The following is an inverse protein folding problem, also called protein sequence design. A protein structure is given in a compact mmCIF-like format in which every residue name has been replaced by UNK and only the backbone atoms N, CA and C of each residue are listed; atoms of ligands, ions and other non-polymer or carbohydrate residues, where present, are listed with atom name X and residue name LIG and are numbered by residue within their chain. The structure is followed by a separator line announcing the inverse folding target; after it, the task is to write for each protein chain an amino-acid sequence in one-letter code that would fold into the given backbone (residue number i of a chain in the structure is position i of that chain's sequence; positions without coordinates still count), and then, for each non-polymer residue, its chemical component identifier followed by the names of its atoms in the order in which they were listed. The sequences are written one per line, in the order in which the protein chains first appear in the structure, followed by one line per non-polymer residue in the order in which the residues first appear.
data_IF_763991721819
#
_entry.id   IF_763991721819
#
_cell.length_a   1.000
_cell.length_b   1.000
_cell.length_c   1.000
_cell.angle_alpha   90.00
_cell.angle_beta   90.00
_cell.angle_gamma   90.00
#
_symmetry.space_group_name_H-M   'P 1'
#
loop_
_entity.id
_entity.type
_entity.pdbx_description
1 polymer ?
#
# COMPACT_ATOMS: atom_id res chain seq x y z
N UNK A 1 -27.37 -23.65 -0.78
CA UNK A 1 -26.75 -23.89 0.22
C UNK A 1 -25.22 -24.49 0.38
N UNK A 2 -24.91 -25.06 -1.30
CA UNK A 2 -23.25 -25.34 -1.56
C UNK A 2 -22.56 -24.08 -2.04
N UNK A 3 -23.03 -23.08 -2.56
CA UNK A 3 -22.43 -21.91 -2.84
C UNK A 3 -21.49 -21.29 -1.42
N UNK A 4 -22.63 -21.48 -0.48
CA UNK A 4 -22.61 -20.44 0.82
C UNK A 4 -21.49 -21.36 1.59
N UNK A 5 -21.30 -22.31 1.93
CA UNK A 5 -20.42 -23.54 2.37
C UNK A 5 -18.89 -23.54 1.52
N UNK A 6 -19.16 -23.38 0.62
CA UNK A 6 -17.99 -23.35 -0.44
C UNK A 6 -16.89 -22.00 -0.11
N UNK A 7 -17.94 -21.06 0.25
CA UNK A 7 -17.54 -19.49 0.24
C UNK A 7 -16.79 -19.27 1.70
N UNK A 8 -17.47 -20.00 2.63
CA UNK A 8 -16.96 -20.33 4.00
C UNK A 8 -16.09 -21.02 4.44
N UNK A 9 -15.76 -21.86 3.73
CA UNK A 9 -14.08 -23.00 3.21
C UNK A 9 -13.37 -22.13 3.02
N UNK A 10 -13.20 -21.66 1.78
CA UNK A 10 -12.26 -20.73 1.27
C UNK A 10 -11.57 -19.31 2.29
N UNK A 11 -13.12 -18.77 3.34
CA UNK A 11 -12.56 -18.03 4.06
C UNK A 11 -12.02 -18.88 5.29
N UNK A 12 -12.13 -19.57 5.91
CA UNK A 12 -11.56 -20.74 6.72
C UNK A 12 -10.07 -20.61 6.23
N UNK A 13 -10.18 -21.79 5.29
CA UNK A 13 -8.85 -21.37 4.82
C UNK A 13 -7.58 -20.63 4.77
N UNK A 14 -8.21 -19.58 4.12
CA UNK A 14 -7.80 -18.02 4.07
C UNK A 14 -6.77 -17.24 5.46
N UNK A 15 -8.04 -17.37 6.20
CA UNK A 15 -7.93 -17.14 7.65
C UNK A 15 -6.49 -17.73 8.23
N UNK A 16 -6.59 -18.92 8.26
CA UNK A 16 -5.43 -20.80 9.02
C UNK A 16 -4.27 -19.70 8.32
N UNK A 17 -4.14 -19.78 7.10
CA UNK A 17 -3.10 -18.98 6.35
C UNK A 17 -2.19 -18.02 6.79
N UNK A 18 -3.27 -16.72 7.04
CA UNK A 18 -2.85 -15.42 7.18
C UNK A 18 -2.87 -15.31 9.00
N UNK A 19 -3.23 -16.01 9.53
CA UNK A 19 -3.30 -15.88 11.41
C UNK A 19 -1.69 -16.53 11.06
N UNK A 20 -1.34 -17.20 10.39
CA UNK A 20 0.25 -17.77 10.98
C UNK A 20 1.39 -17.10 10.34
N UNK A 21 1.00 -15.80 9.55
CA UNK A 21 1.87 -14.74 8.99
C UNK A 21 1.87 -13.99 10.75
N UNK A 22 3.25 -13.82 10.67
CA UNK A 22 3.75 -12.75 11.82
C UNK A 22 4.32 -11.84 10.88
N UNK A 23 4.13 -10.18 10.90
CA UNK A 23 4.63 -9.50 10.45
C UNK A 23 4.24 -8.31 10.68
N UNK A 24 5.23 -7.43 11.20
CA UNK A 24 5.14 -5.97 11.71
C UNK A 24 3.92 -4.86 10.95
N UNK A 25 3.42 -5.34 9.26
CA UNK A 25 2.53 -4.45 8.64
C UNK A 25 1.31 -4.79 9.01
N UNK A 26 0.78 -5.95 9.92
CA UNK A 26 -0.46 -6.24 10.63
C UNK A 26 -0.62 -5.46 11.56
N UNK A 27 0.09 -4.40 12.21
CA UNK A 27 0.04 -3.54 13.25
C UNK A 27 -0.46 -2.38 13.07
N UNK A 28 -0.49 -1.47 11.49
CA UNK A 28 -0.76 -0.56 11.06
C UNK A 28 -2.25 -0.89 11.18
N UNK A 29 -3.16 0.63 11.54
CA UNK A 29 -4.17 0.75 11.66
C UNK A 29 -5.14 0.51 10.43
N UNK A 30 -6.03 -0.19 10.04
CA UNK A 30 -6.80 0.09 8.68
C UNK A 30 -5.89 -1.00 7.91
N UNK A 31 -5.09 -2.11 8.30
CA UNK A 31 -4.49 -3.33 7.29
C UNK A 31 -4.86 -4.43 7.60
N UNK A 32 -6.34 -4.99 7.17
CA UNK A 32 -6.27 -6.25 7.49
C UNK A 32 -5.78 -7.93 7.13
N UNK A 33 -5.39 -8.98 7.78
CA UNK A 33 -4.64 -9.83 7.46
C UNK A 33 -4.97 -10.15 5.95
N UNK A 34 -6.13 -9.72 5.63
CA UNK A 34 -5.91 -10.37 4.09
C UNK A 34 -5.60 -9.60 2.92
N UNK A 35 -5.53 -8.28 3.57
CA UNK A 35 -4.92 -6.87 2.71
C UNK A 35 -3.44 -6.77 3.02
N UNK A 36 -2.77 -7.61 4.07
CA UNK A 36 -1.70 -7.62 4.42
C UNK A 36 -0.78 -8.60 3.78
N UNK A 37 -1.49 -9.84 4.07
CA UNK A 37 -0.87 -11.07 3.76
C UNK A 37 -0.61 -10.86 1.90
N UNK A 38 -1.73 -9.92 1.04
CA UNK A 38 -1.39 -9.99 -0.18
C UNK A 38 -0.62 -8.93 -0.74
N UNK A 39 -0.10 -8.07 0.43
CA UNK A 39 0.46 -7.57 -0.04
C UNK A 39 2.17 -7.83 -0.07
N UNK A 40 2.72 -9.09 1.26
CA UNK A 40 3.40 -9.87 1.75
C UNK A 40 3.63 -10.59 0.47
N UNK A 41 2.07 -11.19 0.25
CA UNK A 41 3.02 -12.83 -0.69
C UNK A 41 3.17 -11.88 -2.19
N UNK A 42 2.86 -10.59 -2.38
CA UNK A 42 3.33 -10.09 -3.47
C UNK A 42 4.67 -9.27 -4.40
N UNK A 43 4.99 -9.05 -2.61
CA UNK A 43 6.37 -8.23 -2.62
C UNK A 43 7.52 -9.78 -2.27
N UNK A 44 6.94 -10.33 -1.67
CA UNK A 44 7.78 -11.96 -1.44
C UNK A 44 9.10 -11.18 -0.04
N UNK A 45 10.43 -10.93 -0.52
CA UNK A 45 11.20 -10.66 -0.01
C UNK A 45 11.56 -9.32 0.20
N UNK A 46 11.79 -8.88 1.03
CA UNK A 46 11.89 -7.01 1.24
C UNK A 46 13.19 -6.93 1.03
N UNK A 47 14.49 -7.82 1.19
CA UNK A 47 15.78 -7.46 1.03
C UNK A 47 16.03 -7.31 -0.46
N UNK A 48 15.25 -7.88 -1.08
CA UNK A 48 15.54 -7.77 -2.69
C UNK A 48 15.28 -6.45 -3.07
N UNK A 49 14.72 -5.04 -2.42
CA UNK A 49 14.75 -3.82 -2.44
C UNK A 49 15.72 -3.22 -2.02
N UNK A 50 16.69 -2.52 -2.90
CA UNK A 50 17.71 -1.64 -2.35
C UNK A 50 16.97 -0.15 -1.69
N UNK A 51 15.50 -0.07 -1.63
CA UNK A 51 15.02 1.33 -1.33
C UNK A 51 13.40 1.35 -1.60
N UNK A 52 13.12 1.83 -0.85
CA UNK A 52 11.33 1.83 -0.65
C UNK A 52 10.87 2.28 -2.23
N UNK A 53 11.91 3.43 -2.93
CA UNK A 53 11.09 3.50 -4.19
C UNK A 53 11.60 2.65 -5.17
N UNK A 54 12.58 1.40 -5.05
CA UNK A 54 12.51 0.51 -5.67
C UNK A 54 11.06 -0.30 -5.85
N UNK A 55 10.44 -0.50 -4.41
CA UNK A 55 9.54 -0.87 -4.33
C UNK A 55 8.08 -0.13 -4.68
N UNK A 56 8.41 0.83 -4.88
CA UNK A 56 7.07 1.94 -5.14
C UNK A 56 7.49 1.69 -6.93
N UNK A 57 8.31 2.12 -7.73
CA UNK A 57 8.35 1.34 -9.05
C UNK A 57 7.63 0.02 -9.53
N UNK A 58 8.12 -1.11 -8.46
CA UNK A 58 7.92 -2.44 -8.47
C UNK A 58 6.32 -2.36 -8.45
N UNK A 59 5.78 -1.73 -7.54
CA UNK A 59 4.34 -1.44 -7.56
C UNK A 59 3.38 -0.55 -8.68
N UNK A 60 4.01 -0.36 -9.56
CA UNK A 60 3.82 0.47 -10.38
C UNK A 60 3.38 1.88 -10.08
N UNK A 61 3.34 2.74 -8.83
CA UNK A 61 3.06 4.29 -8.06
C UNK A 61 3.98 5.05 -8.32
N UNK A 62 5.07 4.95 -8.73
CA UNK A 62 6.12 5.84 -9.19
C UNK A 62 5.64 6.60 -10.33
N UNK A 63 5.61 8.19 -10.16
CA UNK A 63 5.07 8.98 -11.48
C UNK A 63 6.20 9.12 -12.49
N UNK A 64 5.42 8.88 -13.88
CA UNK A 64 6.38 9.17 -14.95
C UNK A 64 7.06 10.69 -14.83
N UNK A 65 8.51 10.32 -14.50
CA UNK A 65 9.07 12.13 -15.31
C UNK A 65 9.29 11.81 -16.69
N UNK A 66 8.85 12.20 -17.78
CA UNK A 66 9.50 13.05 -19.15
C UNK A 66 10.14 14.53 -18.71
N UNK A 67 11.33 14.14 -18.78
CA UNK A 67 12.16 15.22 -18.59
C UNK A 67 12.85 14.77 -20.22
N UNK A 68 12.58 15.64 -21.21
CA UNK A 68 13.32 15.57 -22.55
C UNK A 68 13.30 17.18 -22.61
N UNK A 69 14.92 18.13 -22.25
CA UNK A 69 14.99 19.18 -22.44
C UNK A 69 14.63 19.80 -21.86
N UNK A 70 14.22 21.10 -21.84
CA UNK A 70 13.65 22.30 -21.41
C UNK A 70 12.11 22.59 -21.47
N UNK A 71 11.08 21.18 -21.89
CA UNK A 71 9.97 20.86 -21.53
C UNK A 71 9.72 20.14 -20.50
N UNK A 72 9.48 20.67 -19.29
CA UNK A 72 8.87 20.23 -17.92
C UNK A 72 7.60 19.42 -18.08
N UNK A 73 6.97 18.75 -18.36
CA UNK A 73 5.99 17.90 -18.90
C UNK A 73 5.08 17.92 -17.29
N UNK A 74 4.30 19.07 -17.52
CA UNK A 74 3.29 19.28 -16.67
C UNK A 74 2.00 18.25 -16.02
N UNK A 75 1.71 16.96 -16.70
CA UNK A 75 1.16 16.30 -16.92
C UNK A 75 1.61 14.85 -16.39
N UNK A 76 2.44 15.06 -15.58
CA UNK A 76 2.88 13.45 -14.91
C UNK A 76 1.62 12.49 -14.45
N UNK A 77 1.92 11.31 -14.98
CA UNK A 77 0.72 9.92 -14.81
C UNK A 77 1.27 9.17 -13.88
N UNK A 78 0.47 8.16 -13.13
CA UNK A 78 1.01 7.06 -12.88
C UNK A 78 1.75 6.24 -13.69
N UNK A 79 2.96 5.52 -13.67
CA UNK A 79 3.91 4.41 -15.05
C UNK A 79 3.22 3.36 -14.99
N UNK A 80 2.33 2.80 -14.10
CA UNK A 80 1.57 1.50 -13.80
C UNK A 80 2.30 0.28 -14.26
N UNK A 81 3.63 0.06 -14.20
CA UNK A 81 4.35 -0.46 -15.31
C UNK A 81 4.35 -1.69 -13.80
N UNK A 82 4.70 -2.65 -13.60
CA UNK A 82 4.88 -3.54 -12.64
C UNK A 82 3.82 -4.09 -11.75
N UNK A 83 3.40 -4.94 -11.06
CA UNK A 83 2.46 -6.02 -10.05
C UNK A 83 1.02 -4.74 -10.21
N UNK A 84 -0.03 -5.12 -10.56
CA UNK A 84 -1.06 -4.46 -11.57
C UNK A 84 -2.12 -4.94 -9.34
N UNK A 85 -1.66 -6.45 -9.06
CA UNK A 85 -2.05 -6.77 -7.82
C UNK A 85 -1.43 -6.37 -6.44
N UNK A 86 0.05 -5.61 -6.32
CA UNK A 86 0.28 -5.25 -5.34
C UNK A 86 -0.38 -3.85 -5.03
N UNK A 87 0.11 -2.94 -6.70
CA UNK A 87 -0.56 -1.75 -6.58
C UNK A 87 -2.22 -1.55 -6.05
N UNK A 88 -2.76 -2.74 -6.22
CA UNK A 88 -4.34 -2.92 -6.18
C UNK A 88 -4.54 -2.73 -4.55
N UNK A 89 -3.50 -3.96 -3.95
CA UNK A 89 -3.43 -4.01 -2.49
C UNK A 89 -3.24 -2.96 -2.01
N UNK A 90 -2.39 -2.02 -2.29
CA UNK A 90 -1.60 -0.23 -2.23
C UNK A 90 -2.61 0.35 -1.68
N UNK A 91 -3.34 -0.02 -2.61
CA UNK A 91 -4.16 1.41 -3.22
C UNK A 91 -5.69 1.33 -1.92
N UNK A 92 -6.12 -0.05 -2.11
CA UNK A 92 -6.93 -0.49 -0.85
C UNK A 92 -6.65 -0.36 0.46
N UNK A 93 -5.55 -0.62 0.46
CA UNK A 93 -5.06 -0.54 2.21
C UNK A 93 -5.21 0.89 2.61
N UNK A 94 -4.21 1.69 1.46
CA UNK A 94 -4.19 3.35 1.77
C UNK A 94 -5.30 3.91 2.53
N UNK A 95 -6.66 3.42 1.49
CA UNK A 95 -7.72 3.98 1.75
C UNK A 95 -8.43 3.56 3.25
N UNK A 96 -8.34 2.38 3.58
CA UNK A 96 -8.83 1.95 4.66
C UNK A 96 -7.54 2.73 5.94
N UNK A 97 -6.36 2.76 5.61
CA UNK A 97 -5.27 3.69 6.95
C UNK A 97 -5.94 5.07 6.81
N UNK A 98 -6.03 5.68 5.81
CA UNK A 98 -6.78 6.96 5.65
C UNK A 98 -8.13 7.36 6.99
N UNK A 99 -8.66 5.76 6.79
CA UNK A 99 -9.68 5.83 7.65
C UNK A 99 -9.67 5.73 9.13
N UNK A 100 -8.51 4.88 8.89
CA UNK A 100 -8.23 4.43 10.66
C UNK A 100 -7.35 4.59 11.67
N UNK A 101 -6.18 5.40 10.55
CA UNK A 101 -4.86 6.30 10.98
C UNK A 101 -5.00 7.59 11.53
N UNK A 102 -5.15 8.69 11.99
CA UNK A 102 -4.86 9.64 12.13
C UNK A 102 -3.93 10.72 11.27
N UNK A 103 -3.03 10.08 11.53
CA UNK A 103 -1.66 10.46 10.79
C UNK A 103 -2.02 10.43 9.45
N UNK A 104 -2.43 9.57 8.45
CA UNK A 104 -3.00 9.22 7.12
C UNK A 104 -4.12 10.27 6.99
N UNK A 105 -4.86 10.41 7.75
CA UNK A 105 -6.39 11.21 7.57
C UNK A 105 -5.86 12.90 7.56
N UNK A 106 -5.15 13.05 8.79
CA UNK A 106 -4.70 14.46 8.22
C UNK A 106 -3.48 14.76 7.30
N UNK A 107 -2.38 13.71 6.41
CA UNK A 107 -1.84 13.73 5.24
C UNK A 107 -2.88 13.89 4.29
N UNK A 108 -3.96 13.00 4.10
CA UNK A 108 -5.40 12.86 3.06
C UNK A 108 -6.05 14.29 2.82
N UNK A 109 -6.51 15.02 4.04
CA UNK A 109 -7.26 16.03 4.13
C UNK A 109 -6.22 16.74 3.56
N UNK A 110 -4.97 17.86 4.34
CA UNK A 110 -3.89 18.30 3.40
C UNK A 110 -3.73 18.03 1.98
N UNK A 111 -3.60 16.92 1.27
CA UNK A 111 -3.60 16.70 0.01
C UNK A 111 -4.77 16.84 -1.02
N UNK A 112 -6.17 17.00 -0.67
CA UNK A 112 -7.33 17.52 -0.49
C UNK A 112 -7.31 19.15 -0.67
N UNK A 113 -6.78 19.84 0.46
CA UNK A 113 -6.87 21.16 0.44
C UNK A 113 -6.31 21.99 -0.46
N UNK A 114 -5.19 21.02 -0.84
CA UNK A 114 -3.95 21.43 -2.18
C UNK A 114 -4.69 21.41 -3.67
N UNK A 115 -5.68 20.95 -3.73
CA UNK A 115 -7.01 21.08 -4.97
C UNK A 115 -6.90 19.56 -5.41
N UNK A 116 -6.21 18.48 -4.84
CA UNK A 116 -6.09 17.35 -5.67
C UNK A 116 -7.09 16.38 -5.66
N UNK A 117 -7.53 15.79 -6.58
CA UNK A 117 -8.74 14.83 -6.64
C UNK A 117 -8.48 14.04 -5.87
N UNK A 118 -9.42 13.49 -4.93
CA UNK A 118 -9.50 12.02 -3.99
C UNK A 118 -8.73 11.13 -4.34
N UNK A 119 -8.81 10.37 -5.78
CA UNK A 119 -8.11 9.21 -5.96
C UNK A 119 -6.64 9.78 -6.12
N UNK A 120 -6.32 11.01 -6.43
CA UNK A 120 -4.92 11.78 -6.31
C UNK A 120 -3.89 11.80 -5.22
N UNK A 121 -4.89 11.98 -4.48
CA UNK A 121 -4.70 11.99 -2.82
C UNK A 121 -4.15 11.04 -2.25
N UNK A 122 -5.43 9.51 -2.16
CA UNK A 122 -5.12 8.51 -1.95
C UNK A 122 -3.57 7.99 -2.58
N UNK A 123 -3.35 8.28 -4.22
CA UNK A 123 -2.02 7.64 -4.76
C UNK A 123 -0.79 8.18 -3.86
N UNK A 124 -1.03 9.52 -2.95
CA UNK A 124 -0.09 9.90 -2.38
C UNK A 124 -0.09 9.47 -0.96
N UNK A 125 -1.26 8.96 -0.53
CA UNK A 125 -1.15 8.11 0.52
C UNK A 125 -0.46 6.94 0.61
N UNK A 126 -0.61 6.10 -0.74
CA UNK A 126 -0.39 4.92 -0.83
C UNK A 126 1.32 4.89 -0.71
N UNK A 127 1.66 5.81 -1.38
CA UNK A 127 3.24 6.08 -1.41
C UNK A 127 4.03 6.44 -0.04
N UNK A 128 3.38 7.20 0.82
CA UNK A 128 3.90 7.34 1.73
C UNK A 128 3.28 5.60 2.67
N UNK A 129 2.28 4.79 2.41
CA UNK A 129 2.38 3.98 3.62
C UNK A 129 3.27 2.72 2.72
N UNK A 130 3.85 2.83 1.46
CA UNK A 130 4.65 1.61 1.09
C UNK A 130 6.18 2.21 1.69
N UNK A 131 6.34 3.20 1.78
CA UNK A 131 8.05 3.48 2.67
C UNK A 131 8.20 3.26 4.08
N UNK A 132 6.17 3.17 4.33
CA UNK A 132 6.30 2.72 5.88
C UNK A 132 6.60 1.63 6.15
N UNK A 133 5.75 0.84 5.24
CA UNK A 133 6.16 -0.68 4.90
C UNK A 133 6.92 -1.38 4.94
N UNK A 134 8.12 -0.51 3.61
CA UNK A 134 9.10 -1.25 3.81
C UNK A 134 10.17 -0.58 5.30
N UNK A 135 10.28 0.37 5.37
CA UNK A 135 10.66 0.72 7.04
C UNK A 135 10.64 0.11 7.96
N UNK A 136 8.99 -0.36 8.16
CA UNK A 136 8.98 -1.43 9.07
C UNK A 136 9.66 -3.08 8.88
N UNK A 137 9.44 -3.09 7.73
CA UNK A 137 9.81 -4.48 7.02
C UNK A 137 11.16 -4.93 7.76
N UNK A 138 12.25 -3.65 7.30
CA UNK A 138 13.46 -3.58 7.68
C UNK A 138 13.98 -3.47 9.13
N UNK A 139 13.27 -3.06 9.70
CA UNK A 139 13.37 -2.73 11.03
C UNK A 139 13.01 -3.31 11.99
N UNK A 140 12.09 -4.23 11.44
CA UNK A 140 11.39 -5.46 12.38
C UNK A 140 10.21 -4.71 13.78
N UNK A 141 10.30 -3.69 13.39
CA UNK A 141 9.43 -2.69 14.89
C UNK A 141 7.77 -2.49 14.10
N UNK A 142 6.74 -2.67 15.07
CA UNK A 142 5.52 -2.52 15.22
C UNK A 142 5.41 -1.00 14.56
N UNK A 143 4.51 -0.85 14.04
CA UNK A 143 3.77 0.46 14.42
C UNK A 143 3.49 1.32 15.54
N UNK A 144 4.21 2.21 15.47
CA UNK A 144 3.78 3.40 16.78
C UNK A 144 3.15 4.85 15.74
N UNK A 145 2.06 4.80 16.38
CA UNK A 145 1.33 6.10 16.14
C UNK A 145 1.78 6.88 16.88
N UNK A 146 2.72 7.57 16.60
CA UNK A 146 3.10 9.13 17.65
C UNK A 146 1.90 9.84 17.66
N UNK A 147 1.16 9.75 18.86
CA UNK A 147 -0.30 10.32 19.36
C UNK A 147 0.09 12.06 19.10
#
# INVERSE_FOLDING_TARGET
LHLLSRRQRQMCIRDRITSQMDSPIFTIPGIGRHMGAMILAEVGDFSNFASADKLLAYAGLSPSTYQSGQLQNCYAHMEKRGSRYLRYALFNAAKYVCLWCPTFSAYLEKKRSEGKHYNVAISHAAKKLVRLIFAMQRSGKAFLADY
#
